data_IF_321966266970
#
_entry.id   IF_321966266970
#
_cell.length_a   1.000
_cell.length_b   1.000
_cell.length_c   1.000
_cell.angle_alpha   90.00
_cell.angle_beta   90.00
_cell.angle_gamma   90.00
#
_symmetry.space_group_name_H-M   'P 1'
#
loop_
_entity.id
_entity.type
_entity.pdbx_description
1 polymer ?
#
# COMPACT_ATOMS: atom_id res chain seq x y z
N UNK A 1 20.52 -7.72 6.46
CA UNK A 1 19.74 -8.34 5.41
C UNK A 1 18.37 -7.78 6.38
N UNK A 2 17.79 -7.43 5.50
CA UNK A 2 16.36 -6.49 6.28
C UNK A 2 15.21 -7.78 6.53
N UNK A 3 14.74 -7.83 7.61
CA UNK A 3 14.15 -9.46 8.10
C UNK A 3 12.75 -8.07 8.17
N UNK A 4 12.22 -7.03 8.30
CA UNK A 4 10.91 -6.84 8.71
C UNK A 4 10.96 -6.79 10.41
N UNK A 5 11.72 -6.81 10.80
CA UNK A 5 11.94 -7.00 12.82
C UNK A 5 11.59 -5.45 12.89
N UNK A 6 11.85 -6.15 14.81
CA UNK A 6 11.65 -4.39 15.46
C UNK A 6 12.82 -3.31 15.25
N UNK A 7 14.11 -4.21 15.10
CA UNK A 7 15.24 -3.17 15.37
C UNK A 7 14.66 -2.51 13.43
N UNK A 8 14.50 -3.30 12.37
CA UNK A 8 14.08 -2.19 10.87
C UNK A 8 13.19 -1.02 11.29
N UNK A 9 12.18 -1.53 12.12
CA UNK A 9 11.30 -0.88 12.83
C UNK A 9 11.43 0.81 13.01
N UNK A 10 12.43 0.48 13.94
CA UNK A 10 12.78 1.09 14.70
C UNK A 10 13.73 2.18 14.22
N UNK A 11 14.43 1.80 13.01
CA UNK A 11 15.51 3.00 12.42
C UNK A 11 14.74 3.16 11.21
N UNK A 12 13.44 2.46 10.89
CA UNK A 12 12.48 3.30 9.69
C UNK A 12 12.06 4.66 10.36
N UNK A 13 11.54 4.14 11.48
CA UNK A 13 11.22 5.42 12.55
C UNK A 13 11.70 7.02 12.39
N UNK A 14 13.01 6.38 13.05
CA UNK A 14 13.90 7.61 13.45
C UNK A 14 14.19 8.44 11.34
N UNK A 15 14.30 7.58 10.31
CA UNK A 15 14.62 8.24 9.15
C UNK A 15 13.45 8.80 9.10
N UNK A 16 12.32 8.61 9.09
CA UNK A 16 10.99 9.01 8.45
C UNK A 16 10.79 10.44 9.09
N UNK A 17 10.85 10.72 10.33
CA UNK A 17 11.43 11.72 11.84
C UNK A 17 12.22 12.51 10.86
N UNK A 18 13.49 12.44 10.47
CA UNK A 18 14.29 13.07 10.11
C UNK A 18 13.82 13.73 8.30
N UNK A 19 12.83 12.71 7.68
CA UNK A 19 12.13 13.00 6.63
C UNK A 19 10.91 13.98 6.84
N UNK A 20 11.07 14.15 7.75
CA UNK A 20 9.77 15.14 8.69
C UNK A 20 8.20 14.56 8.36
N UNK A 21 8.34 13.31 8.23
CA UNK A 21 7.27 12.69 8.77
C UNK A 21 6.60 12.37 10.40
N UNK A 22 6.10 13.70 11.00
CA UNK A 22 5.89 13.97 11.88
C UNK A 22 5.14 12.57 13.06
N UNK A 23 4.03 12.54 12.56
CA UNK A 23 2.85 11.25 12.98
C UNK A 23 3.53 9.93 11.89
N UNK A 24 4.36 9.52 12.85
CA UNK A 24 4.58 7.79 12.96
C UNK A 24 4.59 7.21 14.07
N UNK A 25 3.55 6.51 13.57
CA UNK A 25 2.69 5.54 14.88
C UNK A 25 3.34 4.13 14.64
N UNK A 26 3.51 3.01 15.95
CA UNK A 26 3.70 1.81 15.20
C UNK A 26 2.90 1.00 16.37
N UNK A 27 2.48 -0.15 16.01
CA UNK A 27 1.55 -1.14 16.04
C UNK A 27 1.70 -2.35 16.34
N UNK A 28 1.33 -3.37 16.91
CA UNK A 28 2.25 -4.86 16.92
C UNK A 28 1.22 -5.55 15.91
N UNK A 29 -0.34 -5.37 15.65
CA UNK A 29 -1.25 -6.36 15.08
C UNK A 29 -2.24 -5.14 14.04
N UNK A 30 -2.45 -6.22 13.21
CA UNK A 30 -3.56 -5.47 12.34
C UNK A 30 -5.27 -4.77 13.20
N UNK A 31 -5.18 -5.34 14.28
CA UNK A 31 -6.81 -4.41 14.91
C UNK A 31 -6.04 -3.51 15.82
N UNK A 32 -4.29 -3.39 16.27
CA UNK A 32 -4.42 -1.94 16.88
C UNK A 32 -4.32 -1.01 15.91
N UNK A 33 -3.62 -1.49 14.44
CA UNK A 33 -3.69 -0.80 13.29
C UNK A 33 -5.09 0.04 12.69
N UNK A 34 -6.51 -0.96 13.21
CA UNK A 34 -7.28 -0.24 12.62
C UNK A 34 -7.87 0.69 14.12
N UNK A 35 -7.35 0.53 14.87
CA UNK A 35 -7.67 1.53 16.31
C UNK A 35 -7.03 2.90 16.46
N UNK A 36 -5.82 2.83 15.66
CA UNK A 36 -5.25 3.91 15.35
C UNK A 36 -5.95 4.63 13.78
N UNK A 37 -5.72 3.78 12.77
CA UNK A 37 -6.69 4.67 12.05
C UNK A 37 -7.90 5.42 12.33
N UNK A 38 -8.77 5.26 13.02
CA UNK A 38 -9.83 5.28 13.52
C UNK A 38 -9.88 6.63 14.27
N UNK A 39 -8.96 6.86 15.18
CA UNK A 39 -8.82 7.87 15.72
C UNK A 39 -8.23 8.90 15.14
N UNK A 40 -7.11 8.59 13.92
CA UNK A 40 -6.88 9.75 13.30
C UNK A 40 -7.49 10.05 11.94
N UNK A 41 -8.85 9.89 11.79
CA UNK A 41 -10.16 10.40 10.69
C UNK A 41 -10.63 11.25 11.68
N UNK A 42 -11.14 12.22 11.52
CA UNK A 42 -11.83 13.55 12.39
C UNK A 42 -13.70 12.55 12.22
N UNK A 43 -14.17 12.91 12.95
CA UNK A 43 -15.60 12.39 13.09
C UNK A 43 -16.86 12.76 11.96
N UNK A 44 -16.61 14.20 11.13
CA UNK A 44 -17.05 13.96 10.46
C UNK A 44 -16.53 14.36 8.75
N UNK A 45 -15.33 13.90 9.04
CA UNK A 45 -14.35 13.65 7.21
C UNK A 45 -15.01 12.75 6.82
N UNK A 46 -15.25 12.88 5.49
CA UNK A 46 -14.76 11.90 4.04
C UNK A 46 -13.47 10.89 4.13
N UNK A 47 -13.78 9.61 4.01
CA UNK A 47 -12.32 9.18 3.60
C UNK A 47 -12.64 8.30 1.72
N UNK A 48 -11.39 8.80 1.36
CA UNK A 48 -11.32 8.04 -0.01
C UNK A 48 -10.21 7.39 0.57
N UNK A 49 -9.81 5.85 -0.73
CA UNK A 49 -9.43 4.77 -0.68
C UNK A 49 -8.53 4.50 -1.42
N UNK A 50 -7.39 4.08 -1.67
CA UNK A 50 -6.12 4.25 -2.90
C UNK A 50 -6.53 3.02 -3.32
N UNK A 51 -6.98 1.58 -3.31
CA UNK A 51 -7.29 0.09 -3.80
C UNK A 51 -6.27 -0.50 -3.16
N UNK A 52 -6.06 -0.37 -1.78
CA UNK A 52 -4.90 -1.24 -0.59
C UNK A 52 -5.13 -2.20 -0.03
N UNK A 53 -4.59 -3.32 -0.49
CA UNK A 53 -4.82 -4.78 0.33
C UNK A 53 -4.04 -4.83 1.52
N UNK A 54 -3.13 -4.09 2.12
CA UNK A 54 -2.75 -4.02 3.39
C UNK A 54 -3.78 -3.59 3.91
N UNK A 55 -4.70 -2.00 3.89
CA UNK A 55 -5.87 -1.79 4.86
C UNK A 55 -7.03 -2.49 4.51
N UNK A 56 -6.97 -3.43 3.44
CA UNK A 56 -8.30 -4.07 2.99
C UNK A 56 -8.11 -5.52 4.29
N UNK A 57 -6.91 -5.73 4.50
CA UNK A 57 -6.90 -7.39 5.18
C UNK A 57 -6.66 -6.80 6.91
N UNK A 58 -6.52 -5.42 7.18
CA UNK A 58 -6.86 -4.94 8.57
C UNK A 58 -8.75 -5.04 8.58
N UNK A 59 -9.15 -5.39 7.98
CA UNK A 59 -11.10 -4.68 8.30
C UNK A 59 -11.21 -3.17 8.30
N UNK A 60 -10.42 -2.25 8.40
CA UNK A 60 -10.83 -1.12 8.53
C UNK A 60 -11.48 -0.33 7.45
N UNK A 61 -11.49 -0.89 6.30
CA UNK A 61 -12.74 -0.41 5.02
C UNK A 61 -13.86 -0.58 4.82
N UNK A 62 -14.23 -2.01 5.81
CA UNK A 62 -15.45 -2.13 5.66
C UNK A 62 -16.01 -1.97 6.99
N UNK A 63 -15.61 -1.07 8.11
CA UNK A 63 -15.72 -0.68 9.34
C UNK A 63 -15.76 0.98 8.68
N UNK A 64 -15.86 1.70 8.08
CA UNK A 64 -15.33 2.64 7.13
C UNK A 64 -16.31 2.93 6.41
N UNK A 65 -16.76 1.67 5.54
CA UNK A 65 -18.25 1.52 4.72
C UNK A 65 -19.39 1.23 5.19
N UNK A 66 -19.67 0.58 6.65
CA UNK A 66 -20.64 0.26 7.52
C UNK A 66 -21.07 1.65 8.26
N UNK A 67 -19.75 2.39 8.47
CA UNK A 67 -20.10 4.02 9.20
C UNK A 67 -20.48 5.21 7.88
N UNK A 68 -20.27 4.75 6.84
CA UNK A 68 -21.23 5.64 5.47
C UNK A 68 -20.11 6.85 5.30
N UNK A 69 -18.94 6.48 5.46
CA UNK A 69 -17.88 7.81 5.56
C UNK A 69 -16.98 7.59 4.35
N UNK A 70 -16.80 6.44 3.59
CA UNK A 70 -16.08 6.17 2.68
C UNK A 70 -17.09 6.95 1.82
N UNK A 71 -15.75 7.68 0.28
CA UNK A 71 -16.12 8.40 -0.65
C UNK A 71 -16.01 7.18 -1.82
N UNK A 72 -17.49 5.98 -2.39
CA UNK A 72 -17.42 5.61 -3.35
C UNK A 72 -16.27 6.07 -4.30
N UNK A 73 -15.73 5.00 -5.05
CA UNK A 73 -15.22 5.13 -6.53
C UNK A 73 -16.17 4.85 -7.54
N UNK A 74 -16.58 6.12 -8.27
CA UNK A 74 -17.57 6.15 -9.34
C UNK A 74 -17.16 5.81 -10.32
N UNK A 75 -17.43 4.93 -11.18
CA UNK A 75 -16.69 4.23 -12.58
C UNK A 75 -16.91 5.24 -13.66
N UNK A 76 -16.28 5.79 -14.45
CA UNK A 76 -16.46 6.74 -15.64
C UNK A 76 -16.19 8.52 -15.11
N UNK A 77 -16.04 8.61 -13.70
CA UNK A 77 -15.28 9.84 -13.38
C UNK A 77 -13.72 10.09 -13.60
N UNK A 78 -13.49 11.05 -14.12
CA UNK A 78 -12.26 11.12 -14.61
C UNK A 78 -11.17 11.24 -13.09
N UNK A 79 -11.73 11.81 -11.95
CA UNK A 79 -11.05 11.80 -10.19
C UNK A 79 -12.27 11.61 -9.23
N UNK A 80 -12.25 10.59 -8.76
CA UNK A 80 -13.07 10.88 -7.61
C UNK A 80 -12.96 11.76 -6.55
N UNK A 81 -14.35 12.42 -6.29
CA UNK A 81 -14.16 13.33 -5.53
C UNK A 81 -13.30 13.79 -4.42
N UNK A 82 -12.54 14.42 -3.73
CA UNK A 82 -11.63 14.93 -3.35
C UNK A 82 -12.29 14.59 -1.23
N UNK A 83 -11.78 13.31 -1.37
CA UNK A 83 -12.07 13.68 0.32
C UNK A 83 -11.14 14.04 1.48
N UNK A 84 -11.30 13.74 2.88
CA UNK A 84 -10.71 14.85 3.59
C UNK A 84 -10.04 14.03 4.14
N UNK A 85 -9.77 12.89 4.15
CA UNK A 85 -8.76 11.95 4.21
C UNK A 85 -8.63 10.81 3.42
N UNK A 86 -7.02 10.30 3.33
CA UNK A 86 -6.88 9.66 1.93
C UNK A 86 -6.09 8.11 2.63
N UNK A 87 -7.21 7.24 3.00
CA UNK A 87 -6.50 5.88 3.66
C UNK A 87 -6.16 5.02 2.31
N UNK A 88 -4.60 4.61 2.62
CA UNK A 88 -3.97 3.86 1.48
C UNK A 88 -2.72 2.99 2.18
N UNK A 89 -2.01 2.38 1.52
CA UNK A 89 -0.49 1.35 1.81
C UNK A 89 -0.09 2.07 0.79
N UNK A 90 1.88 1.49 0.95
CA UNK A 90 2.89 1.86 0.14
C UNK A 90 2.99 0.21 -0.46
N UNK A 91 3.71 0.64 -1.70
CA UNK A 91 4.58 -0.89 -1.61
C UNK A 91 5.71 -0.98 -1.31
N UNK A 92 6.44 -0.18 -0.65
CA UNK A 92 7.94 0.05 0.02
C UNK A 92 8.18 1.32 0.98
N UNK A 93 8.51 0.73 2.10
CA UNK A 93 9.80 1.85 2.58
C UNK A 93 11.01 1.55 2.97
N UNK A 94 11.93 2.30 2.83
CA UNK A 94 13.28 2.00 3.10
C UNK A 94 13.68 2.28 4.51
N UNK A 95 15.14 1.70 4.84
CA UNK A 95 15.08 1.84 6.09
C UNK A 95 15.57 3.45 6.43
N UNK A 96 16.20 4.32 4.81
CA UNK A 96 16.52 5.68 5.28
C UNK A 96 15.07 6.46 4.88
N UNK A 97 14.02 6.09 5.47
CA UNK A 97 12.82 6.87 5.23
C UNK A 97 12.05 7.57 3.95
N UNK A 98 12.24 6.23 3.04
CA UNK A 98 11.50 7.02 1.61
C UNK A 98 10.50 5.93 1.31
N UNK A 99 9.37 6.71 0.73
CA UNK A 99 8.29 5.60 0.72
C UNK A 99 8.58 5.22 -0.90
N UNK A 100 8.04 4.13 -1.30
CA UNK A 100 8.35 3.85 -2.85
C UNK A 100 6.57 3.55 -3.10
N UNK A 101 6.33 3.86 -4.33
CA UNK A 101 5.55 3.24 -4.92
C UNK A 101 5.51 2.68 -6.69
N UNK A 102 4.48 1.81 -7.36
CA UNK A 102 3.89 2.12 -8.14
C UNK A 102 2.92 1.78 -8.79
N UNK A 103 2.43 2.58 -9.72
CA UNK A 103 0.83 2.39 -10.29
C UNK A 103 0.72 2.35 -11.71
N UNK A 104 -0.60 1.89 -11.69
CA UNK A 104 -1.45 1.80 -13.18
C UNK A 104 -1.54 3.18 -13.81
N UNK A 105 -2.77 3.50 -12.80
CA UNK A 105 -3.45 4.76 -12.91
C UNK A 105 -2.86 5.91 -12.28
N UNK A 106 -2.20 5.51 -11.53
CA UNK A 106 -1.44 7.04 -10.46
C UNK A 106 -2.83 7.79 -9.76
N UNK A 107 -3.56 7.02 -9.48
CA UNK A 107 -4.57 7.42 -8.60
C UNK A 107 -4.01 7.39 -7.23
N UNK A 108 -3.27 6.60 -7.19
CA UNK A 108 -2.76 6.29 -5.02
C UNK A 108 -1.77 7.17 -5.00
N UNK A 109 -0.78 7.60 -6.28
CA UNK A 109 0.46 8.10 -5.80
C UNK A 109 -0.56 9.46 -5.63
N UNK A 110 -1.03 10.28 -6.67
CA UNK A 110 -1.02 11.51 -6.79
C UNK A 110 -1.64 12.17 -5.30
N UNK A 111 -2.82 11.36 -5.34
CA UNK A 111 -3.21 11.36 -3.63
C UNK A 111 -2.49 11.79 -2.24
N UNK A 112 -1.56 10.74 -2.59
CA UNK A 112 -0.37 10.82 -1.46
C UNK A 112 0.24 12.16 -1.68
N UNK A 113 0.73 12.73 -3.03
CA UNK A 113 1.53 13.80 -3.42
C UNK A 113 1.21 15.24 -3.39
N UNK A 114 -0.14 15.25 -3.93
CA UNK A 114 -0.71 16.58 -4.01
C UNK A 114 -2.43 16.30 -3.66
N UNK A 115 -3.04 15.38 -2.77
CA UNK A 115 -4.54 14.84 -2.57
C UNK A 115 -4.99 15.89 -1.61
N UNK A 116 -5.78 15.39 -0.42
CA UNK A 116 -6.44 15.82 0.87
C UNK A 116 -4.86 16.25 1.33
N UNK A 117 -5.62 17.14 2.65
CA UNK A 117 -4.87 17.75 3.55
C UNK A 117 -4.22 16.69 4.50
N UNK A 118 -4.93 15.88 4.45
CA UNK A 118 -4.78 14.28 5.67
C UNK A 118 -4.40 12.75 4.44
N UNK A 119 -3.06 11.95 4.86
CA UNK A 119 -2.98 10.87 3.75
C UNK A 119 -2.56 10.25 5.27
N UNK A 120 -2.89 8.79 5.27
CA UNK A 120 -3.16 8.00 6.18
C UNK A 120 -2.18 6.53 5.41
N UNK A 121 -1.10 6.32 6.08
CA UNK A 121 -0.68 4.88 5.36
C UNK A 121 -0.81 4.03 6.12
N UNK A 122 -0.67 2.99 6.31
CA UNK A 122 -0.60 1.26 7.06
C UNK A 122 0.38 0.45 6.12
N UNK A 123 1.36 0.19 6.86
CA UNK A 123 2.27 -0.55 6.19
C UNK A 123 3.22 -1.36 6.86
N UNK A 124 2.94 -2.64 6.49
CA UNK A 124 3.24 -4.00 6.84
C UNK A 124 5.04 -4.25 7.23
N UNK A 125 5.18 -4.60 8.05
CA UNK A 125 6.85 -4.87 7.86
C UNK A 125 7.50 -5.21 6.97
N UNK A 126 6.81 -6.42 6.66
CA UNK A 126 7.13 -7.03 5.49
C UNK A 126 7.11 -6.15 4.03
N UNK A 127 6.95 -4.92 3.92
CA UNK A 127 7.44 -3.89 3.26
C UNK A 127 8.35 -3.15 3.35
N UNK A 128 9.28 -3.32 4.48
CA UNK A 128 10.46 -2.44 4.76
C UNK A 128 11.42 -2.80 3.79
N UNK A 129 12.19 -2.00 2.95
CA UNK A 129 13.61 -2.54 2.05
C UNK A 129 14.85 -1.65 2.55
N UNK A 130 15.60 -2.63 2.12
CA UNK A 130 17.02 -1.56 2.47
C UNK A 130 17.54 -0.05 1.67
N UNK A 131 17.34 -0.25 0.85
CA UNK A 131 17.46 1.21 0.21
C UNK A 131 16.30 1.29 -1.11
N UNK A 132 16.41 2.44 -2.29
CA UNK A 132 15.49 2.04 -2.93
C UNK A 132 15.04 1.46 -3.56
N UNK A 133 16.50 0.61 -4.45
CA UNK A 133 17.17 -0.03 -5.24
C UNK A 133 16.48 -1.39 -5.29
N UNK A 134 16.50 -1.91 -3.90
CA UNK A 134 16.08 -3.32 -3.47
C UNK A 134 14.30 -3.22 -3.23
N UNK A 135 14.32 -1.90 -3.16
CA UNK A 135 12.16 -1.32 -3.10
C UNK A 135 12.09 -1.37 -4.32
N UNK A 136 12.58 -0.71 -4.97
CA UNK A 136 12.39 -1.25 -7.05
C UNK A 136 12.37 -2.61 -7.55
N UNK A 137 13.42 -3.36 -7.33
CA UNK A 137 13.40 -4.75 -7.58
C UNK A 137 12.42 -5.25 -7.12
N UNK A 138 11.83 -5.42 -5.62
CA UNK A 138 11.21 -6.20 -5.15
C UNK A 138 9.51 -5.98 -5.65
N UNK A 139 9.12 -4.33 -6.23
CA UNK A 139 8.40 -4.25 -6.77
C UNK A 139 8.03 -4.36 -7.83
N UNK A 140 9.06 -4.49 -8.83
CA UNK A 140 9.04 -4.80 -10.22
C UNK A 140 8.99 -6.18 -10.24
N UNK A 141 10.05 -7.04 -9.68
CA UNK A 141 9.86 -8.45 -10.11
C UNK A 141 9.58 -10.09 -9.05
N UNK A 142 8.84 -9.21 -7.65
CA UNK A 142 7.71 -9.91 -7.05
C UNK A 142 6.56 -9.52 -6.91
N UNK A 143 5.90 -7.90 -6.48
CA UNK A 143 5.51 -7.78 -6.20
C UNK A 143 4.36 -7.44 -7.39
N UNK A 144 4.57 -6.66 -8.71
CA UNK A 144 3.67 -6.31 -9.98
C UNK A 144 3.59 -7.66 -10.24
N UNK A 145 4.19 -8.60 -10.43
CA UNK A 145 4.56 -9.95 -11.32
C UNK A 145 2.91 -10.74 -10.70
N UNK A 146 3.01 -10.78 -9.04
CA UNK A 146 1.79 -11.71 -8.62
C UNK A 146 0.98 -10.92 -8.42
N UNK A 147 1.23 -9.43 -8.31
CA UNK A 147 -0.21 -8.84 -8.05
C UNK A 147 -1.22 -8.69 -9.74
N UNK A 148 -0.45 -8.68 -11.17
CA UNK A 148 -0.85 -8.76 -12.44
C UNK A 148 -1.31 -10.08 -12.50
N UNK A 149 -0.96 -11.49 -11.97
CA UNK A 149 -1.04 -12.88 -12.22
C UNK A 149 -2.52 -12.99 -11.45
N UNK A 150 -2.62 -12.25 -10.11
CA UNK A 150 -3.95 -12.77 -9.09
C UNK A 150 -5.20 -11.99 -10.05
N UNK A 151 -4.76 -10.52 -10.72
CA UNK A 151 -5.69 -9.97 -11.25
C UNK A 151 -6.06 -10.36 -12.72
N UNK A 152 -5.40 -11.73 -12.84
CA UNK A 152 -5.66 -11.91 -14.46
C UNK A 152 -5.69 -10.85 -15.32
N UNK A 153 -4.46 -10.15 -15.01
CA UNK A 153 -3.77 -8.90 -15.97
C UNK A 153 -3.70 -9.55 -17.32
N UNK A 154 -3.80 -9.37 -18.72
CA UNK A 154 -2.77 -9.07 -19.94
C UNK A 154 -1.47 -8.51 -20.13
N UNK A 155 -0.07 -8.94 -18.89
CA UNK A 155 0.96 -8.34 -18.98
C UNK A 155 1.69 -9.79 -18.94
N UNK A 156 3.21 -9.99 -19.76
CA UNK A 156 4.22 -10.61 -19.83
C UNK A 156 4.74 -10.75 -17.94
N UNK A 157 4.93 -10.28 -17.45
CA UNK A 157 4.90 -10.41 -16.19
C UNK A 157 3.72 -11.41 -15.29
N UNK A 158 3.17 -10.76 -15.90
CA UNK A 158 2.10 -11.87 -14.95
C UNK A 158 1.45 -13.37 -15.48
N UNK A 159 2.46 -13.69 -16.39
CA UNK A 159 2.29 -15.01 -17.12
C UNK A 159 3.77 -15.63 -16.71
N UNK A 160 5.17 -15.38 -17.15
CA UNK A 160 5.90 -15.86 -16.36
C UNK A 160 6.69 -15.27 -15.25
N UNK A 161 6.15 -14.53 -14.17
CA UNK A 161 6.59 -13.68 -13.16
C UNK A 161 8.11 -13.02 -13.47
N UNK A 162 8.60 -12.94 -14.51
CA UNK A 162 9.48 -11.76 -14.80
C UNK A 162 9.20 -10.62 -15.20
N UNK A 163 9.72 -9.45 -14.80
CA UNK A 163 9.88 -7.61 -15.63
C UNK A 163 10.45 -8.30 -17.04
N UNK A 164 9.56 -7.61 -18.11
CA UNK A 164 9.96 -7.68 -19.28
C UNK A 164 10.21 -5.80 -19.59
N UNK A 165 10.26 -4.79 -18.67
CA UNK A 165 9.94 -3.67 -18.96
C UNK A 165 8.69 -3.03 -20.69
N UNK A 166 7.97 -3.82 -20.41
CA UNK A 166 6.92 -4.43 -21.46
C UNK A 166 6.18 -3.33 -21.88
N UNK A 167 5.88 -2.94 -23.17
CA UNK A 167 4.99 -1.97 -23.96
C UNK A 167 3.45 -3.05 -23.50
N UNK A 168 3.01 -3.87 -23.21
CA UNK A 168 1.40 -4.33 -23.33
C UNK A 168 0.41 -3.51 -22.63
N UNK A 169 -0.39 -3.16 -23.18
CA UNK A 169 -1.78 -2.72 -23.04
C UNK A 169 -2.12 -2.43 -21.27
N UNK A 170 -1.94 -4.22 -21.26
CA UNK A 170 -2.17 -4.10 -19.76
C UNK A 170 -1.11 -4.15 -18.42
N UNK A 171 0.09 -3.36 -18.72
CA UNK A 171 1.00 -2.59 -17.68
C UNK A 171 0.46 -1.81 -16.92
N UNK A 172 0.65 -2.43 -15.41
CA UNK A 172 0.47 -2.03 -14.16
C UNK A 172 1.61 -1.15 -13.82
N UNK A 173 2.55 -1.02 -14.04
CA UNK A 173 4.10 -0.06 -13.69
C UNK A 173 4.03 0.89 -14.61
N UNK A 174 2.97 1.87 -14.39
CA UNK A 174 3.20 3.15 -15.29
C UNK A 174 3.52 4.67 -14.54
N UNK A 175 3.25 4.49 -13.53
CA UNK A 175 3.93 5.82 -12.94
C UNK A 175 4.77 4.84 -11.78
N UNK A 176 5.74 5.11 -11.54
CA UNK A 176 6.56 5.21 -10.39
C UNK A 176 6.85 6.51 -9.47
N UNK A 177 6.88 6.62 -8.53
CA UNK A 177 7.37 7.84 -7.40
C UNK A 177 7.85 7.51 -6.37
N UNK A 178 8.80 8.26 -5.94
CA UNK A 178 9.45 7.84 -4.48
C UNK A 178 9.35 9.34 -3.34
N UNK A 179 8.89 9.15 -2.74
CA UNK A 179 8.43 10.49 -1.35
C UNK A 179 9.77 10.30 -0.89
N UNK A 180 10.80 11.13 -1.16
CA UNK A 180 12.06 11.10 -0.38
C UNK A 180 12.11 11.83 1.20
N UNK A 181 10.73 12.70 1.31
CA UNK A 181 10.13 13.51 2.43
C UNK A 181 8.99 13.99 2.67
N UNK A 182 8.20 14.42 3.67
CA UNK A 182 7.05 14.94 4.09
C UNK A 182 6.64 15.93 3.04
N UNK A 183 5.85 15.91 1.86
CA UNK A 183 5.47 16.80 1.03
C UNK A 183 4.86 18.07 1.53
N UNK A 184 4.98 19.39 1.63
CA UNK A 184 4.60 20.56 2.18
C UNK A 184 3.35 20.76 2.91
N UNK A 185 2.36 20.64 2.03
CA UNK A 185 0.71 20.99 2.52
C UNK A 185 0.04 19.06 2.37
N UNK A 186 0.83 18.24 2.96
CA UNK A 186 0.22 17.18 2.98
C UNK A 186 0.39 16.50 4.11
N UNK A 187 -0.27 16.49 5.28
CA UNK A 187 -0.31 15.86 6.66
C UNK A 187 -0.04 14.45 6.30
N UNK A 188 0.76 13.72 6.53
CA UNK A 188 1.65 12.21 6.05
C UNK A 188 1.58 12.01 7.25
N UNK A 189 0.32 10.74 7.85
CA UNK A 189 0.63 9.62 9.25
C UNK A 189 0.86 8.67 8.32
N UNK A 190 1.62 8.00 9.46
CA UNK A 190 2.27 7.04 8.77
C UNK A 190 2.35 5.51 9.81
N UNK A 191 1.07 4.88 9.59
CA UNK A 191 1.08 3.17 10.67
C UNK A 191 1.85 2.36 10.17
N UNK A 192 3.54 2.21 11.23
CA UNK A 192 4.39 0.87 10.76
C UNK A 192 3.61 -0.20 11.82
N UNK A 193 3.15 -1.57 10.68
CA UNK A 193 2.48 -2.77 11.79
C UNK A 193 3.26 -3.78 11.53
N UNK A 194 4.00 -4.19 12.98
CA UNK A 194 4.54 -5.51 13.18
C UNK A 194 4.47 -6.82 12.68
N UNK A 195 3.44 -6.69 11.85
CA UNK A 195 3.02 -7.99 11.36
C UNK A 195 3.19 -7.93 9.66
N UNK A 196 3.17 -8.82 9.25
CA UNK A 196 3.05 -9.38 7.68
C UNK A 196 1.99 -8.90 6.89
N UNK A 197 1.65 -7.72 6.37
CA UNK A 197 0.91 -7.04 5.68
C UNK A 197 0.58 -6.23 3.81
N UNK A 198 -0.25 -7.11 3.39
CA UNK A 198 -0.20 -6.56 1.83
C UNK A 198 0.87 -7.97 0.96
N UNK A 199 1.74 -7.22 -0.06
CA UNK A 199 2.52 -8.11 -0.94
C UNK A 199 3.90 -7.16 -0.73
N UNK A 200 4.74 -8.50 -0.60
CA UNK A 200 5.78 -7.97 -0.72
C UNK A 200 6.97 -8.45 0.21
N UNK A 201 7.90 -9.17 -0.13
CA UNK A 201 9.21 -10.23 0.84
C UNK A 201 10.50 -9.82 -0.04
N UNK A 202 11.90 -10.09 0.65
CA UNK A 202 12.93 -10.40 0.38
C UNK A 202 12.54 -11.74 0.14
N UNK A 203 13.40 -12.76 -1.47
CA UNK A 203 13.60 -14.01 -1.78
C UNK A 203 14.38 -14.43 -0.86
N UNK A 204 15.28 -14.34 -0.11
CA UNK A 204 16.27 -15.13 0.85
C UNK A 204 15.50 -15.08 2.60
N UNK A 205 14.19 -14.57 2.60
CA UNK A 205 13.34 -14.76 3.61
C UNK A 205 13.13 -16.45 3.84
N UNK A 206 13.07 -16.63 5.16
CA UNK A 206 12.15 -18.32 5.23
C UNK A 206 10.65 -18.48 4.27
N UNK A 207 10.82 -19.52 3.20
CA UNK A 207 9.40 -19.65 2.23
C UNK A 207 8.65 -19.84 2.95
N UNK A 208 8.32 -20.56 3.94
CA UNK A 208 7.15 -20.14 5.31
C UNK A 208 6.68 -19.18 5.68
N UNK A 209 7.42 -18.28 5.61
CA UNK A 209 6.79 -16.99 5.59
C UNK A 209 6.44 -16.45 4.62
N UNK A 210 6.95 -16.40 2.91
CA UNK A 210 6.72 -16.16 1.81
C UNK A 210 5.33 -16.51 1.96
N UNK A 211 5.10 -17.94 1.70
CA UNK A 211 4.15 -18.83 1.56
C UNK A 211 2.75 -18.20 2.37
N UNK A 212 3.05 -17.82 3.56
CA UNK A 212 1.94 -16.88 4.36
C UNK A 212 1.71 -15.32 3.79
N UNK A 213 2.64 -14.64 3.72
CA UNK A 213 2.18 -13.35 2.68
C UNK A 213 1.45 -13.53 1.80
N UNK A 214 1.60 -14.55 1.22
CA UNK A 214 1.24 -14.60 -0.27
C UNK A 214 -0.41 -15.39 -0.22
N UNK A 215 -0.12 -16.48 0.56
CA UNK A 215 -1.67 -16.94 0.88
C UNK A 215 -2.81 -15.43 1.48
N UNK A 216 -2.34 -15.42 2.20
CA UNK A 216 -2.95 -14.13 2.97
C UNK A 216 -3.52 -13.33 2.25
N UNK A 217 -2.58 -12.53 1.13
CA UNK A 217 -2.91 -11.53 0.01
C UNK A 217 -4.05 -12.22 -1.25
N UNK A 218 -3.35 -13.86 -1.57
CA UNK A 218 -4.56 -14.24 -2.05
C UNK A 218 -6.28 -14.09 -1.55
N UNK A 219 -5.79 -14.77 -0.20
CA UNK A 219 -7.10 -14.75 0.31
C UNK A 219 -8.40 -13.66 0.20
N UNK A 220 -7.20 -12.17 0.49
CA UNK A 220 -7.97 -11.24 0.86
C UNK A 220 -8.29 -10.91 -0.46
N UNK A 221 -7.56 -11.09 -1.84
CA UNK A 221 -8.24 -10.74 -3.18
C UNK A 221 -9.70 -11.32 -3.60
N UNK A 222 -9.27 -12.57 -2.95
CA UNK A 222 -11.14 -13.12 -3.65
C UNK A 222 -12.10 -12.49 -2.65
N UNK A 223 -11.90 -12.19 -1.42
CA UNK A 223 -13.24 -11.16 -0.96
C UNK A 223 -13.01 -9.84 -1.91
N UNK A 224 -12.19 -9.17 -1.90
CA UNK A 224 -12.27 -7.86 -2.72
C UNK A 224 -12.89 -8.17 -4.24
N UNK A 225 -12.55 -9.43 -4.89
CA UNK A 225 -13.07 -10.14 -6.32
C UNK A 225 -14.82 -9.95 -5.91
N UNK A 226 -15.13 -10.70 -5.29
CA UNK A 226 -16.65 -10.95 -4.20
C UNK A 226 -17.62 -9.73 -4.56
N UNK A 227 -16.79 -8.44 -3.96
CA UNK A 227 -17.46 -7.22 -3.74
C UNK A 227 -17.55 -6.41 -5.27
N UNK A 228 -16.54 -6.79 -6.61
CA UNK A 228 -16.68 -6.28 -7.79
C UNK A 228 -17.72 -6.91 -8.70
N UNK A 229 -18.29 -7.78 -8.19
CA UNK A 229 -19.07 -8.25 -9.00
C UNK A 229 -18.65 -9.39 -10.38
N UNK A 230 -18.62 -9.66 -11.19
CA UNK A 230 -18.30 -10.49 -12.33
C UNK A 230 -17.76 -9.27 -13.45
N UNK A 231 -16.39 -9.36 -14.30
CA UNK A 231 -15.84 -8.59 -15.07
C UNK A 231 -16.42 -7.80 -16.16
N UNK A 232 -17.52 -6.44 -16.30
CA UNK A 232 -18.44 -6.01 -17.28
C UNK A 232 -17.36 -6.47 -18.48
N UNK A 233 -18.08 -7.66 -19.12
CA UNK A 233 -17.67 -7.99 -20.70
C UNK A 233 -17.33 -6.67 -21.62
#
# INVERSE_FOLDING_TARGET
MVEGNKQDIEQVVKSLKDNRFETVIVVENKEEAVKAVLELIPGDATVGTGGSMTVNQTGVRDILTEKGIIKPFIPGQPRPDQADVFLTSSNAITLDGKIVNIDSTGNRVSQMIHGPSKVILVIGQNKIATDVDEAMDRVQNIISPIHGKTMGIDAPCAKDGKCHDCKSPGRICNVTTIIRKKPRRTDVCIILVAEDLGLGWDPGWPQERIDTIFKNYENQWEKERARFGPPVK
#
